data_IF_165580600336
#
_entry.id   IF_165580600336
#
_cell.length_a   1.000
_cell.length_b   1.000
_cell.length_c   1.000
_cell.angle_alpha   90.00
_cell.angle_beta   90.00
_cell.angle_gamma   90.00
#
_symmetry.space_group_name_H-M   'P 1'
#
loop_
_entity.id
_entity.type
_entity.pdbx_description
1 polymer ?
#
# COMPACT_ATOMS: atom_id res chain seq x y z
N UNK A 1 25.38 -19.35 23.57
CA UNK A 1 24.24 -18.58 22.67
C UNK A 1 23.02 -18.81 23.03
N UNK A 2 22.13 -17.65 24.10
CA UNK A 2 20.89 -18.03 24.62
C UNK A 2 20.16 -16.94 23.48
N UNK A 3 18.78 -17.46 22.76
CA UNK A 3 17.62 -16.69 21.67
C UNK A 3 17.20 -15.59 22.59
N UNK A 4 17.28 -14.06 22.28
CA UNK A 4 16.55 -13.12 22.97
C UNK A 4 15.09 -13.53 22.37
N UNK A 5 14.49 -13.70 23.61
CA UNK A 5 13.11 -13.50 23.68
C UNK A 5 12.69 -12.19 23.33
N UNK A 6 11.38 -11.68 22.88
CA UNK A 6 10.33 -10.57 22.55
C UNK A 6 10.48 -9.75 23.88
N UNK A 7 11.54 -8.87 23.96
CA UNK A 7 10.76 -8.15 25.26
C UNK A 7 10.63 -6.68 25.10
N UNK A 8 9.32 -7.02 25.17
CA UNK A 8 8.33 -5.82 25.44
C UNK A 8 8.46 -5.52 26.78
N UNK A 9 9.53 -4.46 27.21
CA UNK A 9 9.85 -4.01 28.44
C UNK A 9 8.78 -2.69 28.70
N UNK A 10 8.21 -2.60 29.78
CA UNK A 10 6.89 -1.07 30.38
C UNK A 10 8.52 -0.60 31.34
N UNK A 11 8.81 0.05 30.50
CA UNK A 11 10.10 0.74 31.33
C UNK A 11 9.09 2.71 31.52
N UNK A 12 9.34 3.10 32.90
CA UNK A 12 8.86 4.52 32.82
C UNK A 12 9.97 5.32 32.21
N UNK A 13 9.66 6.13 31.56
CA UNK A 13 10.41 6.85 30.37
C UNK A 13 11.03 8.15 31.09
N UNK A 14 12.56 8.56 31.73
CA UNK A 14 12.69 9.66 32.12
C UNK A 14 12.29 11.02 31.03
N UNK A 15 11.80 11.91 31.78
CA UNK A 15 11.34 13.56 30.93
C UNK A 15 12.47 14.35 30.81
N UNK A 16 13.92 13.58 30.61
CA UNK A 16 15.07 14.50 29.91
C UNK A 16 15.57 13.92 28.57
N UNK A 17 15.39 14.43 27.61
CA UNK A 17 15.58 14.41 26.42
C UNK A 17 15.46 15.82 25.47
N UNK A 18 16.65 15.99 24.69
CA UNK A 18 16.71 17.40 24.07
C UNK A 18 15.75 17.29 23.11
N UNK A 19 14.84 18.52 23.10
CA UNK A 19 14.09 18.86 21.77
C UNK A 19 14.80 19.55 21.04
N UNK A 20 14.87 19.52 19.64
CA UNK A 20 15.23 20.69 18.47
C UNK A 20 14.25 21.53 18.40
N UNK A 21 14.34 22.52 18.30
CA UNK A 21 13.68 23.97 18.87
C UNK A 21 12.52 24.06 16.97
N UNK A 22 11.49 23.17 17.73
CA UNK A 22 10.69 23.10 16.61
C UNK A 22 8.59 22.97 17.41
N UNK A 23 8.80 22.44 18.26
CA UNK A 23 7.39 21.65 18.80
C UNK A 23 7.03 21.61 19.94
N UNK A 24 7.84 22.44 20.74
CA UNK A 24 7.65 22.51 21.89
C UNK A 24 6.16 22.79 22.71
N UNK A 25 5.53 23.41 21.81
CA UNK A 25 3.71 23.96 22.47
C UNK A 25 3.35 23.00 22.07
N UNK A 26 3.29 22.11 21.20
CA UNK A 26 2.67 20.91 20.77
C UNK A 26 2.36 19.52 21.52
N UNK A 27 3.84 19.46 22.41
CA UNK A 27 4.06 18.21 23.13
C UNK A 27 3.50 18.79 24.44
N UNK A 28 3.86 19.72 25.02
CA UNK A 28 2.76 20.64 26.29
C UNK A 28 1.73 20.31 26.42
N UNK A 29 0.50 20.04 25.39
CA UNK A 29 -0.94 19.66 25.01
C UNK A 29 -1.34 18.39 25.72
N UNK A 30 -0.06 17.27 25.50
CA UNK A 30 -0.33 16.36 25.61
C UNK A 30 -0.16 15.38 27.20
N UNK A 31 0.59 15.62 27.68
CA UNK A 31 1.20 16.33 28.97
C UNK A 31 -0.17 16.26 30.28
N UNK A 32 -1.54 16.06 30.36
CA UNK A 32 -1.80 16.71 31.07
C UNK A 32 -3.43 15.26 31.92
N UNK A 33 -3.30 14.14 31.30
CA UNK A 33 -3.88 13.76 31.80
C UNK A 33 -3.19 12.11 31.92
N UNK A 34 -4.22 11.32 33.07
CA UNK A 34 -3.36 9.60 33.03
C UNK A 34 -3.63 9.05 31.57
N UNK A 35 -2.43 8.89 30.61
CA UNK A 35 -2.41 8.21 29.81
C UNK A 35 -2.37 6.56 30.18
N UNK A 36 -2.91 6.02 29.86
CA UNK A 36 -3.14 4.32 29.93
C UNK A 36 -1.46 4.52 29.09
N UNK A 37 -0.71 3.03 29.96
CA UNK A 37 1.15 3.25 29.52
C UNK A 37 0.77 2.61 28.09
N UNK A 38 1.08 3.64 27.22
CA UNK A 38 1.19 3.42 25.58
C UNK A 38 2.21 2.11 25.68
N UNK A 39 2.17 1.29 23.81
CA UNK A 39 2.70 0.52 23.59
C UNK A 39 4.21 1.16 23.36
N UNK A 40 4.93 0.72 23.68
CA UNK A 40 6.87 0.89 23.21
C UNK A 40 6.80 0.10 22.29
N UNK A 41 7.12 0.03 20.42
CA UNK A 41 7.78 -0.30 19.81
C UNK A 41 8.90 0.24 19.10
N UNK A 42 9.94 -0.99 19.99
CA UNK A 42 11.32 -0.63 19.62
C UNK A 42 11.92 -2.19 19.28
N UNK A 43 11.61 -2.24 18.07
CA UNK A 43 11.79 -4.17 17.53
C UNK A 43 12.88 -3.15 16.40
N UNK A 44 14.00 -3.93 16.22
CA UNK A 44 15.03 -3.72 15.34
C UNK A 44 14.29 -4.03 13.59
N UNK A 45 14.84 -3.70 12.54
CA UNK A 45 14.16 -3.80 11.37
C UNK A 45 14.85 -4.97 10.61
N UNK A 46 16.24 -5.23 10.86
CA UNK A 46 16.68 -6.25 10.73
C UNK A 46 16.70 -7.95 11.49
N UNK A 47 16.17 -8.65 10.77
CA UNK A 47 15.68 -9.84 11.50
C UNK A 47 17.31 -10.65 11.79
N UNK A 48 18.32 -10.80 10.66
CA UNK A 48 19.53 -11.35 10.80
C UNK A 48 20.03 -10.91 9.92
N UNK A 49 21.68 -10.23 10.19
CA UNK A 49 22.91 -10.38 9.94
C UNK A 49 23.37 -11.75 9.22
N UNK A 50 23.58 -12.14 8.16
CA UNK A 50 24.57 -13.39 7.63
C UNK A 50 25.48 -13.21 6.69
N UNK A 51 26.72 -12.33 7.34
CA UNK A 51 27.80 -11.66 6.77
C UNK A 51 27.42 -10.48 6.01
N UNK A 52 27.93 -10.30 5.03
CA UNK A 52 27.48 -9.27 3.97
C UNK A 52 25.80 -8.90 3.65
N UNK A 53 25.19 -10.04 3.74
CA UNK A 53 23.67 -9.78 3.91
C UNK A 53 23.07 -9.73 4.86
N UNK A 54 21.97 -8.75 4.56
CA UNK A 54 21.20 -8.11 5.63
C UNK A 54 19.79 -8.15 5.76
N UNK A 55 19.14 -9.43 6.61
CA UNK A 55 17.81 -9.78 5.69
C UNK A 55 17.01 -9.11 7.22
N UNK A 56 15.85 -8.14 6.30
CA UNK A 56 14.95 -7.20 7.14
C UNK A 56 13.70 -7.99 7.32
N UNK A 57 12.84 -7.62 8.19
CA UNK A 57 11.20 -7.67 8.06
C UNK A 57 10.90 -7.16 6.75
N UNK A 58 10.76 -6.25 6.55
CA UNK A 58 10.46 -5.68 5.38
C UNK A 58 10.67 -6.46 4.06
N UNK A 59 11.58 -6.96 4.18
CA UNK A 59 12.12 -7.81 2.90
C UNK A 59 10.75 -9.03 2.85
N UNK A 60 10.92 -9.79 3.88
CA UNK A 60 10.05 -10.88 4.13
C UNK A 60 9.15 -10.84 4.17
N UNK A 61 8.34 -9.30 4.25
CA UNK A 61 6.62 -8.91 3.97
C UNK A 61 6.66 -8.44 2.53
N UNK A 62 7.49 -8.40 1.92
CA UNK A 62 7.38 -7.58 0.10
C UNK A 62 7.15 -9.37 -0.25
N UNK A 63 8.28 -9.65 0.19
CA UNK A 63 7.67 -11.66 -0.58
C UNK A 63 6.86 -12.38 -0.56
N UNK A 64 6.50 -11.93 1.05
CA UNK A 64 4.68 -12.51 1.18
C UNK A 64 4.10 -12.16 0.45
N UNK A 65 4.07 -10.35 0.26
CA UNK A 65 2.99 -9.87 -0.66
C UNK A 65 2.95 -10.22 -1.97
N UNK A 66 4.56 -10.55 -2.79
CA UNK A 66 4.32 -11.18 -3.53
C UNK A 66 3.64 -12.73 -3.83
N UNK A 67 3.90 -13.63 -3.07
CA UNK A 67 3.63 -14.51 -2.56
C UNK A 67 1.96 -14.76 -2.43
N UNK A 68 1.53 -14.04 -1.82
CA UNK A 68 0.26 -13.98 -2.00
C UNK A 68 -0.76 -13.22 -3.16
N UNK A 69 -0.02 -12.23 -3.39
CA UNK A 69 -0.49 -11.66 -4.34
C UNK A 69 -0.88 -12.65 -5.79
N UNK A 70 0.16 -13.62 -5.90
CA UNK A 70 0.41 -14.56 -6.91
C UNK A 70 -0.84 -16.01 -6.61
N UNK A 71 -0.42 -15.93 -5.79
CA UNK A 71 -1.54 -17.65 -4.96
C UNK A 71 -2.84 -16.78 -5.23
N UNK A 72 -3.84 -15.58 -4.87
CA UNK A 72 -5.38 -15.35 -5.22
C UNK A 72 -5.48 -15.19 -6.66
N UNK A 73 -4.14 -14.53 -7.64
CA UNK A 73 -4.18 -14.14 -8.75
C UNK A 73 -4.17 -15.72 -9.24
N UNK A 74 -3.46 -16.47 -9.16
CA UNK A 74 -3.17 -18.24 -9.77
C UNK A 74 -4.97 -18.58 -9.35
N UNK A 75 -5.16 -19.20 -8.48
CA UNK A 75 -6.95 -19.45 -8.08
C UNK A 75 -7.70 -18.95 -8.51
N UNK A 76 -7.58 -17.48 -8.93
CA UNK A 76 -8.56 -16.41 -9.34
C UNK A 76 -8.53 -17.34 -10.88
N UNK A 77 -7.53 -16.80 -11.89
CA UNK A 77 -7.61 -17.18 -13.33
C UNK A 77 -8.36 -18.72 -13.67
N UNK A 78 -7.17 -19.43 -12.54
CA UNK A 78 -7.79 -20.92 -12.56
C UNK A 78 -9.26 -21.33 -12.57
N UNK A 79 -9.81 -20.30 -11.75
CA UNK A 79 -11.43 -20.51 -11.20
C UNK A 79 -12.35 -19.95 -12.74
N UNK A 80 -11.79 -19.34 -13.44
CA UNK A 80 -12.38 -18.53 -14.40
C UNK A 80 -12.33 -18.90 -15.65
N UNK A 81 -11.51 -20.48 -15.84
CA UNK A 81 -11.44 -21.19 -16.82
C UNK A 81 -9.54 -20.72 -17.60
N UNK A 82 -8.67 -20.12 -17.18
CA UNK A 82 -8.07 -19.58 -18.01
C UNK A 82 -6.70 -20.85 -17.63
N UNK A 83 -5.84 -21.02 -18.23
CA UNK A 83 -5.04 -22.07 -17.81
C UNK A 83 -4.00 -21.74 -16.59
N UNK A 84 -2.82 -22.95 -15.88
CA UNK A 84 -1.89 -22.87 -15.49
C UNK A 84 -0.76 -22.12 -15.95
N UNK A 85 -0.51 -22.27 -17.10
CA UNK A 85 0.56 -21.03 -17.56
C UNK A 85 0.51 -20.09 -18.42
N UNK A 86 -1.25 -19.21 -18.03
CA UNK A 86 -1.81 -18.15 -18.05
C UNK A 86 -1.05 -17.52 -17.19
N UNK A 87 -1.31 -18.19 -15.88
CA UNK A 87 -1.26 -17.07 -14.54
C UNK A 87 0.17 -17.19 -14.24
N UNK A 88 1.32 -18.34 -14.34
CA UNK A 88 2.59 -18.55 -14.51
C UNK A 88 3.13 -17.57 -15.42
N UNK A 89 2.69 -17.52 -16.55
CA UNK A 89 3.14 -16.19 -17.71
C UNK A 89 3.24 -14.76 -16.71
N UNK A 90 1.88 -14.49 -16.39
CA UNK A 90 2.08 -13.33 -15.86
C UNK A 90 2.92 -12.88 -14.79
N UNK A 91 3.68 -14.16 -13.92
CA UNK A 91 4.25 -13.48 -12.92
C UNK A 91 5.78 -13.18 -13.43
N UNK A 92 6.26 -14.22 -14.83
CA UNK A 92 7.03 -13.61 -15.67
C UNK A 92 7.24 -12.06 -16.01
N UNK A 93 6.54 -11.10 -15.71
CA UNK A 93 6.15 -10.15 -16.16
C UNK A 93 5.78 -9.64 -15.17
N UNK A 94 5.17 -9.72 -14.17
CA UNK A 94 4.42 -8.94 -13.26
C UNK A 94 5.46 -8.86 -12.09
N UNK A 95 6.06 -9.40 -11.53
CA UNK A 95 7.44 -9.40 -11.07
C UNK A 95 8.75 -8.17 -11.44
N UNK A 96 8.93 -8.87 -12.31
CA UNK A 96 9.88 -7.30 -12.87
C UNK A 96 9.09 -6.42 -12.56
N UNK A 97 7.95 -5.95 -13.03
CA UNK A 97 6.99 -4.74 -13.55
C UNK A 97 7.22 -4.36 -11.49
N UNK A 98 6.92 -4.97 -10.52
CA UNK A 98 6.74 -4.25 -9.60
C UNK A 98 8.47 -3.71 -8.98
N UNK A 99 9.44 -4.89 -9.34
CA UNK A 99 10.70 -4.42 -9.17
C UNK A 99 11.02 -3.02 -9.38
N UNK A 100 11.30 -3.20 -11.14
CA UNK A 100 11.62 -2.10 -11.93
C UNK A 100 10.98 -1.38 -11.69
N UNK A 101 9.57 -1.06 -12.19
CA UNK A 101 8.36 0.27 -12.06
C UNK A 101 8.58 0.43 -10.60
N UNK A 102 8.63 -0.44 -9.39
CA UNK A 102 9.20 0.79 -8.38
C UNK A 102 10.27 1.56 -8.24
N UNK A 103 11.38 0.83 -8.59
CA UNK A 103 12.72 1.19 -8.47
C UNK A 103 12.48 2.36 -9.15
N UNK A 104 12.18 2.43 -10.64
CA UNK A 104 12.38 3.91 -11.69
C UNK A 104 11.37 4.97 -11.07
N UNK A 105 10.59 4.70 -10.79
CA UNK A 105 9.56 5.26 -9.68
C UNK A 105 10.36 6.01 -8.67
N UNK A 106 10.82 5.58 -7.98
CA UNK A 106 12.32 5.95 -6.80
C UNK A 106 12.73 7.19 -7.09
N UNK A 107 13.80 6.70 -8.55
CA UNK A 107 14.85 6.87 -8.61
C UNK A 107 14.19 8.75 -9.64
N UNK A 108 13.08 8.23 -10.46
CA UNK A 108 12.54 9.75 -10.84
C UNK A 108 12.00 10.62 -9.62
N UNK A 109 10.90 10.35 -8.91
CA UNK A 109 10.22 11.03 -8.14
C UNK A 109 11.06 11.63 -6.88
N UNK A 110 11.96 10.31 -6.34
CA UNK A 110 12.43 11.33 -4.94
C UNK A 110 13.72 11.32 -4.82
N UNK A 111 14.52 10.82 -5.86
CA UNK A 111 15.99 11.70 -5.83
C UNK A 111 16.63 11.37 -7.16
N UNK A 112 15.70 12.36 -7.82
CA UNK A 112 16.53 12.13 -9.32
C UNK A 112 17.75 12.64 -9.41
N UNK A 113 18.16 13.97 -8.36
CA UNK A 113 19.78 14.31 -8.62
C UNK A 113 20.85 13.04 -8.45
N UNK A 114 20.51 12.13 -7.31
CA UNK A 114 21.72 11.02 -7.04
C UNK A 114 21.66 10.32 -8.00
N UNK A 115 20.76 10.15 -9.27
CA UNK A 115 20.52 8.75 -9.86
C UNK A 115 20.85 9.59 -10.95
N UNK A 116 20.50 10.79 -11.79
CA UNK A 116 21.30 11.64 -12.93
C UNK A 116 23.06 11.97 -12.74
N UNK A 117 23.35 11.97 -11.42
CA UNK A 117 24.68 12.28 -11.58
C UNK A 117 25.39 11.05 -11.02
N UNK A 118 24.22 9.66 -10.85
CA UNK A 118 25.29 8.28 -10.82
C UNK A 118 24.24 7.15 -11.28
N UNK A 119 24.06 7.05 -12.60
CA UNK A 119 22.93 6.19 -13.06
C UNK A 119 22.62 5.04 -13.19
N UNK A 120 24.03 4.23 -12.72
CA UNK A 120 24.42 2.82 -12.21
C UNK A 120 23.63 2.58 -10.89
N UNK A 121 23.80 3.51 -9.83
CA UNK A 121 22.90 3.45 -8.70
C UNK A 121 21.73 2.63 -9.05
N UNK A 122 21.06 3.06 -9.90
CA UNK A 122 19.66 2.36 -10.52
C UNK A 122 19.20 1.08 -9.96
N UNK A 123 20.76 0.08 -10.68
CA UNK A 123 20.68 -1.25 -10.85
C UNK A 123 21.09 -1.77 -8.70
N UNK A 124 21.15 -0.59 -7.49
CA UNK A 124 21.42 -1.26 -6.20
C UNK A 124 20.07 -1.20 -5.66
N UNK A 125 19.56 -2.22 -6.11
CA UNK A 125 18.21 -2.59 -5.46
C UNK A 125 18.13 -2.81 -3.99
N UNK A 126 19.53 -3.49 -3.33
CA UNK A 126 19.71 -3.98 -1.84
C UNK A 126 19.81 -2.25 -1.17
N UNK A 127 19.96 -0.79 -1.82
CA UNK A 127 19.95 0.14 -0.99
C UNK A 127 18.61 0.20 -0.56
N UNK A 128 17.59 -0.21 -0.80
CA UNK A 128 16.09 0.25 -0.83
C UNK A 128 15.61 1.11 -1.67
N UNK A 129 14.37 1.93 -1.43
CA UNK A 129 14.09 2.68 -2.60
C UNK A 129 12.77 2.29 -3.54
N UNK A 130 12.10 1.92 -2.98
CA UNK A 130 10.66 1.77 -4.01
C UNK A 130 9.41 2.33 -3.76
N UNK A 131 9.42 3.18 -5.22
CA UNK A 131 7.72 4.11 -4.85
C UNK A 131 6.36 3.01 -5.36
N UNK A 132 5.44 3.13 -4.56
CA UNK A 132 4.24 2.99 -4.70
C UNK A 132 3.60 3.12 -6.29
N UNK A 133 3.96 4.08 -6.47
CA UNK A 133 3.28 4.51 -7.70
C UNK A 133 3.80 4.02 -8.81
N UNK A 134 5.18 3.84 -8.76
CA UNK A 134 6.10 3.36 -10.05
C UNK A 134 6.07 1.76 -10.07
N UNK A 135 5.73 1.00 -8.93
CA UNK A 135 4.94 -0.33 -8.91
C UNK A 135 3.28 -0.18 -9.57
N UNK A 136 2.89 0.65 -9.56
CA UNK A 136 1.54 0.81 -10.06
C UNK A 136 1.36 0.79 -11.33
N UNK A 137 2.11 2.11 -11.54
CA UNK A 137 2.66 2.38 -13.49
C UNK A 137 3.06 1.14 -13.90
N UNK A 138 4.06 0.20 -13.28
CA UNK A 138 4.75 -1.10 -14.02
C UNK A 138 3.37 -2.17 -14.30
N UNK A 139 2.61 -2.04 -13.13
CA UNK A 139 1.46 -3.07 -13.23
C UNK A 139 0.64 -3.39 -14.51
N UNK A 140 0.24 -1.76 -14.30
CA UNK A 140 -0.74 -0.89 -15.49
C UNK A 140 -0.61 -1.30 -16.80
N UNK A 141 1.12 -1.16 -16.94
CA UNK A 141 1.73 -1.33 -18.26
C UNK A 141 1.94 -2.65 -18.45
N UNK A 142 2.07 -3.76 -17.52
CA UNK A 142 2.09 -4.99 -17.96
C UNK A 142 0.89 -6.01 -17.77
N UNK A 143 -0.62 -4.98 -16.86
CA UNK A 143 -1.48 -5.74 -17.25
C UNK A 143 -2.42 -5.06 -18.73
N UNK A 144 -1.79 -4.16 -19.41
CA UNK A 144 -2.03 -3.95 -20.66
C UNK A 144 -1.45 -4.56 -21.58
N UNK A 145 0.28 -4.85 -21.18
CA UNK A 145 0.70 -5.54 -22.46
C UNK A 145 0.19 -7.11 -22.49
N UNK A 146 -0.25 -7.59 -21.21
CA UNK A 146 -0.71 -8.98 -21.04
C UNK A 146 -1.86 -9.12 -22.24
N UNK A 147 -2.82 -8.25 -21.55
CA UNK A 147 -4.06 -7.83 -21.95
C UNK A 147 -3.81 -8.14 -24.19
N UNK A 148 -3.09 -7.60 -24.65
CA UNK A 148 -2.99 -7.67 -25.84
C UNK A 148 -2.07 -8.94 -26.22
N UNK A 149 -1.36 -9.00 -25.68
CA UNK A 149 -0.60 -10.68 -26.12
C UNK A 149 -1.66 -11.59 -26.05
N UNK A 150 -2.65 -11.79 -24.76
CA UNK A 150 -3.65 -12.62 -24.63
C UNK A 150 -4.77 -12.62 -25.48
N UNK A 151 -5.03 -11.61 -25.88
CA UNK A 151 -6.69 -11.21 -26.91
C UNK A 151 -7.63 -11.28 -25.33
N UNK A 152 -7.41 -10.80 -24.41
CA UNK A 152 -8.00 -10.72 -23.30
C UNK A 152 -8.59 -9.19 -22.85
N UNK A 153 -9.86 -9.06 -22.75
CA UNK A 153 -9.75 -7.49 -22.49
C UNK A 153 -9.11 -7.06 -21.24
N UNK A 154 -8.55 -5.89 -21.11
CA UNK A 154 -7.73 -5.23 -19.95
C UNK A 154 -8.94 -4.92 -18.41
N UNK A 155 -10.31 -5.34 -19.10
CA UNK A 155 -11.01 -5.35 -17.71
C UNK A 155 -11.14 -6.31 -17.03
N UNK A 156 -11.05 -7.30 -18.09
CA UNK A 156 -11.27 -9.07 -17.21
C UNK A 156 -10.03 -9.20 -16.73
N UNK A 157 -8.97 -8.74 -16.90
CA UNK A 157 -7.55 -8.91 -16.34
C UNK A 157 -7.49 -8.10 -14.93
N UNK A 158 -8.04 -6.70 -15.11
CA UNK A 158 -8.40 -6.22 -13.95
C UNK A 158 -9.04 -6.46 -12.69
N UNK A 159 -10.85 -7.36 -13.17
CA UNK A 159 -11.59 -8.43 -12.36
C UNK A 159 -10.63 -9.20 -11.60
N UNK A 160 -9.68 -10.24 -12.50
CA UNK A 160 -9.22 -11.14 -12.29
C UNK A 160 -8.09 -10.61 -10.83
N UNK A 161 -7.13 -9.24 -10.86
CA UNK A 161 -6.21 -8.71 -10.49
C UNK A 161 -6.19 -7.87 -9.19
N UNK A 162 -6.98 -7.51 -9.42
CA UNK A 162 -8.12 -6.77 -8.17
C UNK A 162 -8.07 -7.20 -6.79
N UNK A 163 -8.44 -8.04 -6.26
CA UNK A 163 -8.67 -9.05 -5.02
C UNK A 163 -7.10 -9.66 -4.79
N UNK A 164 -6.18 -9.75 -6.20
CA UNK A 164 -4.66 -10.23 -5.80
C UNK A 164 -3.85 -8.67 -4.97
N UNK A 165 -4.42 -7.84 -5.40
CA UNK A 165 -3.75 -6.77 -5.10
C UNK A 165 -4.22 -6.16 -3.64
N UNK A 166 -5.36 -6.55 -3.40
CA UNK A 166 -6.39 -5.80 -2.10
C UNK A 166 -5.59 -6.73 -0.89
N UNK A 167 -5.30 -8.39 -0.91
CA UNK A 167 -4.97 -8.98 0.34
C UNK A 167 -3.37 -8.82 0.35
N UNK A 168 -2.49 -8.96 -1.05
CA UNK A 168 -1.46 -8.18 -0.91
C UNK A 168 -0.71 -7.06 -0.49
N UNK A 169 -0.90 -6.07 -0.80
CA UNK A 169 -1.08 -4.71 -0.49
C UNK A 169 -0.61 -5.24 1.51
N UNK A 170 -1.35 -5.65 2.43
CA UNK A 170 -1.36 -5.53 3.64
C UNK A 170 -0.24 -5.82 3.97
N UNK A 171 0.59 -7.09 3.41
CA UNK A 171 1.87 -7.12 4.32
C UNK A 171 3.05 -5.68 4.11
N UNK A 172 3.00 -5.25 2.90
CA UNK A 172 3.48 -4.32 2.57
C UNK A 172 3.49 -3.14 4.37
N UNK A 173 2.51 -3.05 4.76
CA UNK A 173 1.70 -2.15 5.60
C UNK A 173 2.66 -2.88 7.03
N UNK A 174 2.52 -4.04 7.29
CA UNK A 174 2.91 -4.91 8.25
C UNK A 174 4.90 -4.77 8.18
N UNK A 175 5.07 -4.52 7.10
CA UNK A 175 6.72 -4.56 6.50
C UNK A 175 6.96 -3.00 7.64
N UNK A 176 6.11 -1.74 6.76
CA UNK A 176 6.33 -0.50 7.66
C UNK A 176 5.91 -0.60 8.78
N UNK A 177 5.69 -1.16 9.42
CA UNK A 177 4.99 -1.03 10.67
C UNK A 177 6.32 -1.51 11.56
N UNK A 178 7.11 -2.67 10.92
CA UNK A 178 8.47 -3.23 11.33
C UNK A 178 9.60 -2.25 11.34
N UNK A 179 9.22 -1.12 10.43
CA UNK A 179 10.19 -0.13 9.88
C UNK A 179 10.23 0.74 10.87
N UNK A 180 9.30 1.29 11.49
CA UNK A 180 8.76 2.75 11.84
C UNK A 180 8.46 3.39 10.96
N UNK A 181 8.09 3.11 9.92
CA UNK A 181 7.77 4.65 8.89
C UNK A 181 6.33 4.37 8.62
N UNK A 182 6.23 5.67 7.98
CA UNK A 182 4.58 5.23 7.91
C UNK A 182 3.54 6.04 8.74
N UNK A 183 4.18 6.63 9.98
CA UNK A 183 3.91 6.75 11.06
C UNK A 183 2.62 7.63 11.20
N UNK A 184 1.44 7.43 12.26
CA UNK A 184 0.52 8.76 12.30
C UNK A 184 0.77 9.70 12.73
N UNK A 185 0.15 10.95 13.19
CA UNK A 185 0.29 11.68 13.70
C UNK A 185 0.10 11.37 15.24
N UNK A 186 0.92 12.52 16.81
CA UNK A 186 0.54 12.16 17.81
C UNK A 186 -0.89 12.40 18.10
N UNK A 187 -1.46 11.28 18.84
CA UNK A 187 -2.25 10.90 19.65
C UNK A 187 -2.45 10.41 20.74
N UNK A 188 -3.52 10.65 21.86
CA UNK A 188 -4.14 10.31 23.25
C UNK A 188 -5.27 8.77 23.17
N UNK A 189 -4.86 8.43 22.29
CA UNK A 189 -6.14 6.87 21.88
C UNK A 189 -5.24 5.28 22.98
N UNK A 190 -6.39 5.33 23.34
CA UNK A 190 -5.67 4.18 24.52
C UNK A 190 -5.30 3.06 23.46
N UNK A 191 -4.81 2.82 22.13
CA UNK A 191 -3.58 2.31 21.00
C UNK A 191 -2.65 2.84 21.08
N UNK A 192 -2.70 3.91 20.86
CA UNK A 192 -1.24 4.47 20.40
C UNK A 192 -0.44 3.80 20.69
N UNK A 193 0.88 4.13 19.89
CA UNK A 193 2.33 3.66 20.00
C UNK A 193 3.32 4.47 19.70
N UNK A 194 4.12 4.38 20.83
CA UNK A 194 5.55 5.32 20.60
C UNK A 194 6.19 4.76 19.81
N UNK A 195 6.93 4.69 18.90
CA UNK A 195 7.73 4.19 17.97
C UNK A 195 8.96 5.15 17.84
N UNK A 196 9.89 3.97 19.06
CA UNK A 196 11.10 4.67 20.07
C UNK A 196 12.66 4.83 19.02
N UNK A 197 12.46 3.91 18.20
CA UNK A 197 13.31 4.32 16.78
C UNK A 197 12.81 5.76 16.01
N UNK A 198 12.04 6.52 16.20
CA UNK A 198 11.53 7.61 15.23
C UNK A 198 11.47 8.96 16.40
N UNK A 199 10.64 8.45 17.61
CA UNK A 199 10.50 9.74 18.77
C UNK A 199 10.05 8.83 19.46
N UNK A 200 9.88 9.53 20.90
CA UNK A 200 9.10 8.92 22.42
C UNK A 200 7.21 9.39 22.18
N UNK A 201 7.27 10.11 21.23
CA UNK A 201 5.53 10.83 21.00
C UNK A 201 4.56 9.20 20.97
N UNK A 202 3.50 9.44 21.80
CA UNK A 202 2.37 8.39 21.15
C UNK A 202 1.90 9.02 20.22
N UNK A 203 1.38 7.76 19.06
CA UNK A 203 0.68 8.56 17.49
C UNK A 203 0.18 7.14 16.99
N UNK A 204 -0.41 7.62 16.34
CA UNK A 204 -1.16 6.54 15.69
C UNK A 204 -0.60 5.52 15.05
N UNK A 205 -0.99 4.40 15.21
CA UNK A 205 -0.24 3.18 14.30
C UNK A 205 -1.17 3.45 12.87
N UNK A 206 -0.66 4.28 12.16
CA UNK A 206 -1.63 4.09 10.73
C UNK A 206 -0.99 3.25 10.26
N UNK A 207 -0.37 2.72 9.91
CA UNK A 207 0.06 1.37 8.98
C UNK A 207 -0.87 0.12 9.36
N UNK A 208 -1.30 -0.04 10.58
CA UNK A 208 -2.47 -1.29 10.89
C UNK A 208 -3.45 -0.39 10.87
N UNK A 209 -4.03 1.00 10.50
CA UNK A 209 -5.28 1.33 10.03
C UNK A 209 -4.67 0.70 8.29
N UNK A 210 -3.98 1.21 7.68
CA UNK A 210 -4.25 0.41 6.50
C UNK A 210 -3.56 -0.84 6.02
N UNK A 211 -3.17 -1.18 7.35
CA UNK A 211 -3.18 -2.91 7.17
C UNK A 211 -4.89 -3.92 6.85
N UNK A 212 -5.54 -2.87 7.75
CA UNK A 212 -7.32 -3.17 7.50
C UNK A 212 -7.74 -2.70 6.31
N UNK A 213 -7.89 -1.75 5.59
CA UNK A 213 -8.10 -1.61 3.95
C UNK A 213 -8.13 -2.92 3.29
N UNK A 214 -7.03 -3.07 3.09
CA UNK A 214 -6.85 -4.53 2.40
C UNK A 214 -7.53 -5.92 2.33
N UNK A 215 -7.82 -6.48 3.40
CA UNK A 215 -8.62 -7.53 3.92
C UNK A 215 -10.07 -7.15 3.52
N UNK A 216 -10.15 -5.79 4.32
CA UNK A 216 -11.58 -5.13 4.10
C UNK A 216 -12.50 -5.26 2.64
N UNK A 217 -11.46 -4.62 2.11
CA UNK A 217 -12.12 -4.49 0.54
C UNK A 217 -11.72 -5.99 -0.19
N UNK A 218 -10.95 -6.60 0.58
CA UNK A 218 -11.12 -8.35 -0.53
C UNK A 218 -12.10 -8.79 -0.13
N UNK A 219 -13.24 -8.69 1.21
CA UNK A 219 -13.68 -9.14 1.43
C UNK A 219 -15.42 -8.56 0.44
N UNK A 220 -15.49 -7.08 0.67
CA UNK A 220 -16.40 -6.39 -0.47
C UNK A 220 -16.33 -7.17 -1.58
N UNK A 221 -14.68 -7.18 -2.58
CA UNK A 221 -15.17 -8.03 -3.71
C UNK A 221 -15.55 -9.36 -3.94
N UNK A 222 -15.30 -10.11 -2.77
CA UNK A 222 -16.29 -11.78 -2.65
C UNK A 222 -17.80 -10.74 -2.41
N UNK A 223 -18.44 -10.36 -1.54
CA UNK A 223 -19.16 -10.14 -1.44
C UNK A 223 -20.22 -9.60 -2.77
N UNK A 224 -19.60 -8.48 -3.11
CA UNK A 224 -20.11 -8.08 -4.85
C UNK A 224 -20.19 -9.33 -5.79
N UNK A 225 -19.03 -9.83 -5.86
CA UNK A 225 -18.40 -11.40 -7.16
C UNK A 225 -19.80 -12.68 -6.64
N UNK A 226 -20.31 -12.93 -5.56
CA UNK A 226 -21.09 -13.84 -4.57
C UNK A 226 -22.24 -13.43 -5.43
N UNK A 227 -22.70 -11.80 -5.48
CA UNK A 227 -24.11 -11.56 -6.01
C UNK A 227 -24.28 -11.52 -7.11
N UNK A 228 -23.44 -12.05 -8.37
CA UNK A 228 -23.41 -12.64 -9.86
C UNK A 228 -24.34 -11.40 -10.38
N UNK A 229 -23.93 -10.24 -9.78
CA UNK A 229 -24.54 -8.68 -10.46
C UNK A 229 -24.09 -8.84 -12.10
N UNK A 230 -22.84 -8.98 -12.23
CA UNK A 230 -22.52 -8.95 -13.55
C UNK A 230 -21.35 -9.91 -13.49
N UNK A 231 -20.67 -9.92 -15.13
CA UNK A 231 -20.11 -11.20 -15.31
C UNK A 231 -18.59 -10.57 -14.88
N UNK A 232 -17.46 -11.75 -14.41
CA UNK A 232 -15.78 -11.32 -14.43
C UNK A 232 -15.75 -10.63 -16.21
N UNK A 233 -15.56 -9.53 -15.89
CA UNK A 233 -14.46 -8.70 -17.10
C UNK A 233 -15.54 -7.45 -17.35
N UNK A 234 -16.39 -7.52 -16.82
CA UNK A 234 -17.31 -6.13 -16.80
C UNK A 234 -16.40 -4.97 -16.22
N UNK A 235 -15.63 -5.11 -15.80
CA UNK A 235 -15.02 -4.34 -15.11
C UNK A 235 -15.43 -3.69 -13.45
N UNK A 236 -16.32 -4.38 -13.04
CA UNK A 236 -17.19 -4.24 -11.96
C UNK A 236 -16.32 -4.39 -10.31
N UNK A 237 -15.64 -5.85 -10.64
CA UNK A 237 -14.25 -5.80 -9.26
C UNK A 237 -13.32 -5.25 -8.93
N UNK A 238 -12.79 -4.66 -10.05
CA UNK A 238 -11.50 -3.81 -10.14
C UNK A 238 -12.38 -2.30 -10.24
N UNK A 239 -13.31 -1.86 -10.74
CA UNK A 239 -14.17 -1.07 -10.25
C UNK A 239 -14.42 -0.60 -8.75
N UNK A 240 -14.87 -1.57 -7.99
CA UNK A 240 -14.97 -1.96 -6.69
C UNK A 240 -14.21 -1.62 -5.85
N UNK A 241 -12.55 -2.17 -6.16
CA UNK A 241 -11.51 -2.55 -5.38
C UNK A 241 -10.99 -0.45 -5.49
N UNK A 242 -11.20 0.20 -6.39
CA UNK A 242 -10.40 0.67 -6.62
C UNK A 242 -11.40 2.24 -5.80
N UNK A 243 -12.74 2.10 -5.96
CA UNK A 243 -13.57 2.64 -5.39
C UNK A 243 -13.49 2.72 -3.85
N UNK A 244 -13.56 1.51 -3.37
CA UNK A 244 -13.55 1.06 -1.67
C UNK A 244 -11.79 1.24 -1.29
N UNK A 245 -11.03 0.64 -2.21
CA UNK A 245 -9.67 0.82 -0.95
C UNK A 245 -9.33 2.52 -1.21
N UNK A 246 -9.28 2.92 -2.58
CA UNK A 246 -8.45 4.42 -2.38
C UNK A 246 -9.60 5.17 -1.64
N UNK A 247 -11.29 5.08 -1.57
CA UNK A 247 -11.98 6.19 -0.43
C UNK A 247 -11.66 5.38 0.92
N UNK A 248 -11.21 4.45 1.30
CA UNK A 248 -10.81 4.36 2.95
C UNK A 248 -9.61 4.51 2.96
N UNK A 249 -8.68 4.94 2.06
CA UNK A 249 -7.23 5.54 2.23
C UNK A 249 -7.46 6.73 1.99
N UNK A 250 -8.32 7.39 1.79
CA UNK A 250 -8.79 9.29 1.74
C UNK A 250 -8.81 9.22 3.39
N UNK A 251 -9.32 8.52 3.79
CA UNK A 251 -9.91 8.45 5.30
C UNK A 251 -9.07 8.23 6.50
N UNK A 252 -8.01 7.49 5.83
CA UNK A 252 -6.96 6.88 7.03
C UNK A 252 -5.79 7.93 6.87
N UNK A 253 -5.89 8.34 5.62
CA UNK A 253 -4.84 9.23 5.18
C UNK A 253 -4.68 10.69 6.55
N UNK A 254 -5.96 10.81 6.73
CA UNK A 254 -6.25 11.79 7.85
C UNK A 254 -5.42 11.56 9.06
N UNK A 255 -4.87 10.29 9.39
CA UNK A 255 -3.87 9.83 10.97
C UNK A 255 -2.54 9.66 10.27
N UNK A 256 -2.05 10.19 9.37
CA UNK A 256 -0.47 10.42 8.88
C UNK A 256 -0.62 11.42 9.37
N UNK A 257 1.18 11.56 9.94
CA UNK A 257 2.03 12.52 9.99
C UNK A 257 2.26 13.42 9.24
N UNK A 258 2.24 14.06 8.93
CA UNK A 258 2.77 15.39 7.50
C UNK A 258 4.00 15.32 7.39
N UNK A 259 4.77 15.48 8.75
CA UNK A 259 6.26 15.65 8.73
C UNK A 259 6.65 15.02 8.19
N UNK A 260 6.44 13.69 7.76
CA UNK A 260 7.57 12.22 7.18
C UNK A 260 7.62 12.21 5.75
N UNK A 261 6.41 12.98 4.78
CA UNK A 261 6.27 13.56 3.64
C UNK A 261 7.07 14.51 2.84
N UNK A 262 8.17 13.87 2.42
CA UNK A 262 9.13 14.48 1.95
C UNK A 262 8.57 15.37 0.40
N UNK A 263 7.15 14.97 -0.55
CA UNK A 263 6.20 15.33 -1.68
C UNK A 263 5.33 16.57 -1.18
N UNK A 264 5.14 16.98 0.24
CA UNK A 264 4.82 17.97 0.09
C UNK A 264 5.26 19.22 0.25
N UNK A 265 6.58 19.45 -0.38
CA UNK A 265 7.34 20.85 -0.36
C UNK A 265 7.33 20.50 -2.29
N UNK A 266 6.43 19.87 -3.02
CA UNK A 266 6.33 19.91 -4.59
C UNK A 266 5.38 21.19 -4.70
N UNK A 267 5.53 22.30 -5.39
CA UNK A 267 5.03 23.18 -5.74
C UNK A 267 3.37 23.03 -5.89
N UNK A 268 2.97 22.37 -6.96
CA UNK A 268 2.07 22.06 -7.02
C UNK A 268 0.78 21.78 -6.39
N UNK A 269 1.28 20.83 -5.45
CA UNK A 269 0.25 20.08 -4.28
C UNK A 269 0.28 22.10 -2.84
N UNK A 270 1.24 22.02 -2.76
CA UNK A 270 1.09 23.57 -1.62
C UNK A 270 0.52 24.46 -2.69
N UNK A 271 0.60 24.53 -3.60
CA UNK A 271 -0.39 25.83 -4.39
C UNK A 271 -1.90 25.78 -4.00
N UNK A 272 -2.13 24.05 -4.27
CA UNK A 272 -3.71 23.97 -4.16
C UNK A 272 -4.15 23.85 -2.81
N UNK A 273 -2.87 23.69 -2.23
CA UNK A 273 -3.47 23.40 -0.03
C UNK A 273 -3.66 24.93 -0.27
N UNK A 274 -3.23 26.14 -0.54
CA UNK A 274 -3.09 27.44 -0.18
C UNK A 274 -4.76 28.03 -0.72
N UNK A 275 -4.71 27.33 -2.26
CA UNK A 275 -6.20 27.86 -2.58
C UNK A 275 -7.82 27.19 -2.14
N UNK A 276 -7.82 26.19 -1.57
CA UNK A 276 -8.54 25.40 -1.07
C UNK A 276 -8.55 25.98 0.57
N UNK A 277 -7.17 26.51 1.47
CA UNK A 277 -7.85 26.88 2.44
C UNK A 277 -7.78 25.66 3.85
N UNK A 278 -7.64 24.61 3.46
CA UNK A 278 -6.80 23.60 4.17
C UNK A 278 -6.30 22.63 3.63
N UNK A 279 -5.34 21.79 4.57
CA UNK A 279 -4.37 20.93 3.90
C UNK A 279 -4.71 19.77 3.79
N UNK A 280 -3.82 19.41 3.13
CA UNK A 280 -5.38 17.83 2.07
C UNK A 280 -3.34 17.20 1.67
N UNK A 281 -3.24 16.10 2.44
CA UNK A 281 -2.28 15.06 2.11
C UNK A 281 -2.07 14.48 0.42
N UNK A 282 -1.17 14.38 0.38
CA UNK A 282 -0.52 13.78 -1.35
C UNK A 282 -1.09 12.44 -1.68
N UNK A 283 -1.42 11.88 -0.41
CA UNK A 283 -1.52 10.48 -0.45
C UNK A 283 -3.41 10.59 -0.82
N UNK A 284 -4.08 11.44 -0.06
CA UNK A 284 -5.77 11.65 -0.83
C UNK A 284 -5.90 12.13 -2.11
N UNK A 285 -4.72 13.45 -2.86
CA UNK A 285 -5.15 13.74 -3.92
C UNK A 285 -4.89 12.42 -4.58
N UNK A 286 -3.70 11.63 -4.51
CA UNK A 286 -3.55 10.01 -5.77
C UNK A 286 -4.78 9.53 -5.14
N UNK A 287 -5.30 9.03 -4.73
CA UNK A 287 -6.33 8.64 -4.21
C UNK A 287 -7.62 9.11 -4.82
N UNK A 288 -7.94 9.84 -5.30
CA UNK A 288 -9.37 10.82 -6.08
C UNK A 288 -9.50 10.33 -7.51
N UNK A 289 -8.03 10.01 -8.15
CA UNK A 289 -8.26 9.69 -9.65
C UNK A 289 -8.80 8.23 -9.49
N UNK A 290 -7.99 7.46 -8.83
CA UNK A 290 -8.45 6.15 -8.85
C UNK A 290 -9.94 5.91 -8.02
N UNK A 291 -10.91 6.64 -7.36
CA UNK A 291 -11.47 6.81 -7.00
C UNK A 291 -12.98 7.11 -8.03
N UNK A 292 -12.36 8.23 -8.82
CA UNK A 292 -12.96 8.60 -10.09
C UNK A 292 -13.19 7.33 -11.23
N UNK A 293 -11.85 6.55 -11.21
CA UNK A 293 -11.81 5.74 -12.11
C UNK A 293 -12.55 4.16 -11.87
N UNK A 294 -12.86 4.43 -10.80
CA UNK A 294 -13.64 2.73 -10.12
C UNK A 294 -15.08 3.02 -10.38
N UNK A 295 -15.52 4.39 -9.86
CA UNK A 295 -16.79 5.02 -9.99
C UNK A 295 -17.01 5.13 -11.69
N UNK A 296 -16.48 5.12 -12.42
CA UNK A 296 -16.92 5.12 -13.58
C UNK A 296 -16.77 3.84 -14.30
N UNK A 297 -15.78 2.86 -14.06
CA UNK A 297 -16.19 1.05 -14.21
C UNK A 297 -17.57 0.63 -13.55
N UNK A 298 -17.61 1.00 -12.45
CA UNK A 298 -18.76 0.98 -11.65
C UNK A 298 -20.06 0.99 -12.48
N UNK A 299 -19.90 2.21 -13.22
CA UNK A 299 -21.01 2.89 -13.71
C UNK A 299 -21.17 2.20 -15.19
N UNK A 300 -20.15 1.89 -15.87
CA UNK A 300 -20.11 1.24 -17.21
C UNK A 300 -20.17 -0.19 -16.95
N UNK A 301 -20.06 -0.74 -16.13
CA UNK A 301 -20.61 -2.08 -15.74
C UNK A 301 -21.45 -2.42 -15.47
N UNK A 302 -22.50 -1.19 -15.43
CA UNK A 302 -23.96 -1.00 -14.60
C UNK A 302 -24.70 -0.86 -15.82
N UNK A 303 -24.37 -0.21 -17.05
CA UNK A 303 -25.23 0.30 -17.88
C UNK A 303 -24.65 -0.73 -18.77
N UNK A 304 -23.69 -2.17 -19.32
CA UNK A 304 -23.46 -2.46 -20.27
C UNK A 304 -24.65 -3.85 -19.97
N UNK A 305 -25.53 -3.64 -19.63
CA UNK A 305 -26.85 -4.30 -19.87
C UNK A 305 -26.42 -6.27 -19.60
N UNK A 306 -25.81 -6.43 -20.47
CA UNK A 306 -25.28 -8.20 -20.30
C UNK A 306 -25.08 -8.80 -19.19
N UNK A 307 -26.57 -9.55 -19.19
CA UNK A 307 -27.09 -10.49 -17.97
C UNK A 307 -26.36 -11.70 -18.19
N UNK A 308 -25.72 -12.41 -17.25
CA UNK A 308 -25.16 -13.67 -17.26
C UNK A 308 -26.15 -14.90 -17.74
N UNK A 309 -27.28 -14.27 -17.72
CA UNK A 309 -28.48 -15.17 -18.74
C UNK A 309 -28.48 -15.05 -20.11
N UNK A 310 -27.80 -14.07 -20.74
CA UNK A 310 -27.82 -13.77 -22.24
C UNK A 310 -26.50 -14.75 -22.64
N UNK A 311 -25.31 -14.55 -21.73
CA UNK A 311 -24.06 -15.26 -22.13
C UNK A 311 -24.72 -17.02 -22.11
N UNK A 312 -25.58 -17.38 -21.57
CA UNK A 312 -25.63 -19.10 -21.57
C UNK A 312 -26.36 -19.67 -22.49
N UNK A 313 -26.68 -18.30 -23.51
CA UNK A 313 -27.99 -18.99 -24.57
C UNK A 313 -27.25 -18.99 -25.66
N UNK A 314 -25.57 -18.28 -25.55
CA UNK A 314 -25.08 -18.69 -26.58
C UNK A 314 -23.78 -19.14 -26.85
N UNK A 315 -23.95 -19.84 -25.98
CA UNK A 315 -23.01 -21.52 -26.22
C UNK A 315 -24.15 -22.93 -26.03
N UNK A 316 -24.90 -22.97 -26.85
CA UNK A 316 -25.95 -23.95 -27.28
C UNK A 316 -26.38 -23.78 -28.58
#
# INVERSE_FOLDING_TARGET
>A
MRPAILGVTTQSVPATYCMSRGNAASVARFSSGPMPNPIVWNVDPVLVRLGPLTVRYYGICFGLALATGFAVWFTRVRRFGESAAFAEQFLYFGVPAVIIGGRLGYCFFYAPQIYLANPLRVFALWQGGIASHGVAAGLAITLWAFSRRHHITWTRLSDYFAPAVALSVGWIRVGNFFNSEVIGRPASVPWAVVFARHDLVPRHPAQLYDLLIGPFTYLVLLAVERRNIRPIGSGLIAGTFLTVYFGLRIFVEQYKDFYVEQLREMPPFRSIEQWLGFPIHTGQWLSVLPVLAGMFLIGRAMRSGVRLSEIARTNH
#
